data_IF_057870610016
#
_entry.id   IF_057870610016
#
_cell.length_a   1.000
_cell.length_b   1.000
_cell.length_c   1.000
_cell.angle_alpha   90.00
_cell.angle_beta   90.00
_cell.angle_gamma   90.00
#
_symmetry.space_group_name_H-M   'P 1'
#
loop_
_entity.id
_entity.type
_entity.pdbx_description
1 polymer ?
#
# COMPACT_ATOMS: atom_id res chain seq x y z
N UNK A 1 -28.84 11.48 -5.09
CA UNK A 1 -28.34 10.35 -4.26
C UNK A 1 -26.96 10.52 -4.49
N UNK A 2 -25.44 10.85 -3.79
CA UNK A 2 -24.45 10.53 -4.31
C UNK A 2 -24.20 9.18 -4.14
N UNK A 3 -23.37 8.64 -5.48
CA UNK A 3 -23.52 7.33 -4.80
C UNK A 3 -22.42 6.81 -4.25
N UNK A 4 -21.81 5.83 -3.61
CA UNK A 4 -21.31 5.24 -2.16
C UNK A 4 -19.71 5.17 -2.96
N UNK A 5 -19.38 5.97 -2.17
CA UNK A 5 -17.89 5.57 -2.69
C UNK A 5 -17.11 4.13 -2.16
N UNK A 6 -16.80 3.50 -3.66
CA UNK A 6 -15.93 1.99 -3.13
C UNK A 6 -15.34 2.04 -4.39
N UNK A 7 -14.53 0.38 -4.24
CA UNK A 7 -13.95 -0.40 -5.20
C UNK A 7 -14.23 -1.07 -5.67
N UNK A 8 -14.69 -1.38 -6.89
CA UNK A 8 -14.70 -3.28 -7.32
C UNK A 8 -14.27 -3.50 -8.23
N UNK A 9 -13.63 -5.13 -7.72
CA UNK A 9 -12.49 -5.77 -8.24
C UNK A 9 -13.70 -6.76 -9.36
N UNK A 10 -12.90 -6.41 -11.08
CA UNK A 10 -13.63 -7.32 -11.80
C UNK A 10 -12.79 -8.58 -12.33
N UNK A 11 -13.55 -9.71 -12.08
CA UNK A 11 -12.45 -10.90 -11.85
C UNK A 11 -12.15 -10.71 -13.51
N UNK A 12 -10.77 -11.55 -13.40
CA UNK A 12 -10.00 -11.00 -14.52
C UNK A 12 -9.80 -9.74 -15.20
N UNK A 13 -10.30 -8.05 -14.68
CA UNK A 13 -10.26 -6.88 -14.86
C UNK A 13 -10.05 -6.39 -14.51
N UNK A 14 -10.33 -4.68 -14.44
CA UNK A 14 -9.86 -3.63 -13.86
C UNK A 14 -10.75 -3.92 -12.12
N UNK A 15 -10.48 -2.49 -11.79
CA UNK A 15 -10.76 -2.00 -10.48
C UNK A 15 -11.88 -1.24 -11.17
N UNK A 16 -12.98 -1.23 -10.66
CA UNK A 16 -14.11 0.08 -10.98
C UNK A 16 -14.07 0.76 -9.69
N UNK A 17 -14.09 2.02 -10.04
CA UNK A 17 -13.96 3.33 -8.56
C UNK A 17 -15.37 4.20 -9.04
N UNK A 18 -15.98 4.06 -7.86
CA UNK A 18 -17.52 4.87 -8.04
C UNK A 18 -17.47 5.63 -6.68
N UNK A 19 -17.90 6.88 -7.04
CA UNK A 19 -18.31 7.93 -5.77
C UNK A 19 -17.44 8.93 -5.99
N UNK A 20 -17.40 9.21 -7.23
CA UNK A 20 -16.32 10.61 -7.41
C UNK A 20 -14.94 10.64 -6.62
N UNK A 21 -14.29 9.60 -6.51
CA UNK A 21 -12.93 9.33 -5.48
C UNK A 21 -12.02 10.21 -6.33
N UNK A 22 -11.35 11.10 -5.76
CA UNK A 22 -10.44 12.15 -6.75
C UNK A 22 -9.53 11.45 -6.91
N UNK A 23 -8.26 11.42 -8.09
CA UNK A 23 -7.47 10.48 -7.98
C UNK A 23 -5.88 11.34 -8.67
N UNK A 24 -5.06 10.78 -7.67
CA UNK A 24 -3.77 11.78 -7.81
C UNK A 24 -2.62 11.00 -8.62
N UNK A 25 -1.67 11.83 -8.80
CA UNK A 25 -0.27 10.81 -8.91
C UNK A 25 0.85 11.94 -7.67
N UNK A 26 2.06 10.54 -7.42
CA UNK A 26 2.69 11.32 -6.35
C UNK A 26 4.17 10.13 -6.51
N UNK A 27 5.26 10.80 -6.10
CA UNK A 27 6.26 10.03 -6.47
C UNK A 27 7.22 9.99 -5.20
N UNK A 28 7.79 8.75 -5.24
CA UNK A 28 9.04 8.59 -3.94
C UNK A 28 9.99 9.42 -3.92
N UNK A 29 10.07 10.31 -2.81
CA UNK A 29 11.40 11.19 -2.73
C UNK A 29 12.06 10.47 -1.69
N UNK A 30 13.17 10.09 -2.18
CA UNK A 30 14.42 9.71 -1.04
C UNK A 30 15.40 10.71 -0.51
N UNK A 31 15.95 10.66 0.20
CA UNK A 31 16.99 11.39 1.31
C UNK A 31 18.54 11.30 0.36
N UNK A 32 19.55 12.04 1.02
CA UNK A 32 21.00 11.89 0.17
C UNK A 32 21.27 10.54 1.01
N UNK A 33 20.93 9.25 1.58
CA UNK A 33 21.40 8.12 1.82
C UNK A 33 20.32 7.27 0.95
N UNK A 34 19.45 7.85 0.03
CA UNK A 34 19.03 6.77 -0.84
C UNK A 34 17.48 5.94 -0.48
N UNK A 35 17.09 6.55 0.56
CA UNK A 35 16.17 5.52 2.12
C UNK A 35 14.77 6.85 1.43
N UNK A 36 13.74 6.31 1.35
CA UNK A 36 12.33 6.53 0.27
C UNK A 36 12.18 7.48 2.08
N UNK A 37 11.63 8.68 1.59
CA UNK A 37 11.53 9.90 2.95
C UNK A 37 10.32 10.49 2.51
N UNK A 38 9.98 11.01 1.20
CA UNK A 38 8.41 11.49 1.39
C UNK A 38 7.94 11.01 -0.07
N UNK A 39 6.94 11.29 -0.35
CA UNK A 39 5.88 11.09 -1.62
C UNK A 39 5.52 12.49 -1.90
N UNK A 40 6.09 13.01 -3.20
CA UNK A 40 5.88 14.51 -3.49
C UNK A 40 4.67 14.03 -4.62
N UNK A 41 3.35 15.27 -4.54
CA UNK A 41 2.60 15.76 -5.24
C UNK A 41 3.15 16.13 -7.18
N UNK A 42 2.78 14.96 -7.93
CA UNK A 42 2.88 15.22 -9.29
C UNK A 42 2.03 16.05 -9.68
N UNK A 43 0.69 15.36 -10.28
CA UNK A 43 -0.66 15.85 -11.07
C UNK A 43 -2.10 15.22 -9.88
N UNK A 44 -2.66 15.82 -10.55
CA UNK A 44 -4.25 15.59 -9.95
C UNK A 44 -4.85 15.15 -11.71
N UNK A 45 -5.66 13.97 -11.59
CA UNK A 45 -6.40 13.62 -12.63
C UNK A 45 -7.63 14.30 -12.59
N UNK A 46 -8.61 14.50 -13.83
CA UNK A 46 -10.25 14.91 -13.90
C UNK A 46 -10.72 14.30 -12.85
N UNK A 47 -11.62 14.98 -12.05
CA UNK A 47 -12.80 14.04 -11.02
C UNK A 47 -13.84 13.84 -11.52
N UNK A 48 -14.17 12.23 -11.55
CA UNK A 48 -15.20 11.34 -12.72
C UNK A 48 -16.13 10.68 -11.81
N UNK A 49 -17.69 10.36 -11.86
CA UNK A 49 -18.25 9.52 -10.51
C UNK A 49 -17.97 8.13 -10.86
N UNK A 50 -17.37 7.96 -12.16
CA UNK A 50 -17.12 6.45 -11.99
C UNK A 50 -15.96 6.17 -13.05
N UNK A 51 -15.11 5.58 -12.89
CA UNK A 51 -13.50 5.09 -13.32
C UNK A 51 -13.28 3.75 -13.61
N UNK A 52 -12.65 3.55 -14.12
CA UNK A 52 -11.97 2.01 -14.34
C UNK A 52 -10.18 2.23 -14.23
N UNK A 53 -9.44 1.63 -13.11
CA UNK A 53 -8.55 1.43 -13.38
C UNK A 53 -7.70 -0.02 -13.57
N UNK A 54 -6.43 0.31 -14.24
CA UNK A 54 -6.08 -0.74 -15.00
C UNK A 54 -4.99 -1.95 -13.99
N UNK A 55 -5.55 -3.00 -13.85
CA UNK A 55 -5.10 -3.89 -12.92
C UNK A 55 -3.69 -4.79 -14.03
N UNK A 56 -4.05 -5.30 -14.92
CA UNK A 56 -2.86 -5.85 -15.84
C UNK A 56 -1.79 -5.32 -15.75
N UNK A 57 -1.57 -4.20 -15.61
CA UNK A 57 -0.31 -3.44 -16.06
C UNK A 57 0.02 -3.13 -17.82
N UNK A 58 -0.90 -3.34 -18.60
CA UNK A 58 -0.57 -3.75 -20.05
C UNK A 58 -1.65 -2.48 -20.96
N UNK A 59 -2.26 -1.87 -20.32
CA UNK A 59 -3.12 -0.99 -20.45
C UNK A 59 -2.16 0.14 -21.66
N UNK A 60 -2.93 0.39 -22.29
CA UNK A 60 -1.98 1.56 -23.41
C UNK A 60 -3.04 2.83 -23.02
N UNK A 61 -3.95 3.04 -22.08
CA UNK A 61 -4.66 4.03 -21.66
C UNK A 61 -3.96 4.64 -20.64
N UNK A 62 -3.02 3.99 -20.17
CA UNK A 62 -3.08 3.95 -18.32
C UNK A 62 -2.88 5.79 -17.87
N UNK A 63 -3.44 5.65 -16.29
CA UNK A 63 -4.10 4.56 -15.58
C UNK A 63 -4.72 4.27 -16.29
N UNK A 64 -5.90 4.16 -16.84
CA UNK A 64 -7.48 3.51 -16.85
C UNK A 64 -7.16 2.66 -17.62
N UNK A 65 -8.23 1.58 -18.07
CA UNK A 65 -8.01 0.50 -18.71
C UNK A 65 -8.67 0.80 -19.64
N UNK A 66 -8.20 -0.10 -20.62
CA UNK A 66 -8.90 0.02 -22.57
C UNK A 66 -9.16 -1.58 -23.08
N UNK A 67 -9.53 -2.67 -21.66
CA UNK A 67 -9.83 -3.83 -22.11
C UNK A 67 -9.07 -4.52 -22.65
N UNK A 68 -7.63 -4.49 -22.71
CA UNK A 68 -6.49 -5.13 -22.67
C UNK A 68 -6.39 -6.41 -22.25
N UNK A 69 -6.52 -6.73 -20.80
CA UNK A 69 -6.67 -7.59 -19.86
C UNK A 69 -7.02 -8.70 -20.43
N UNK A 70 -8.58 -8.96 -21.17
CA UNK A 70 -9.27 -9.90 -21.80
C UNK A 70 -8.48 -10.05 -23.04
N UNK A 71 -7.81 -9.55 -23.93
CA UNK A 71 -6.89 -9.90 -25.27
C UNK A 71 -5.50 -10.66 -24.59
N UNK A 72 -4.96 -10.55 -23.43
CA UNK A 72 -3.52 -10.83 -22.68
C UNK A 72 -4.21 -12.16 -21.94
N UNK A 73 -5.50 -12.38 -21.78
CA UNK A 73 -5.95 -13.19 -20.82
C UNK A 73 -5.14 -13.04 -19.24
N UNK A 74 -5.55 -11.83 -18.99
CA UNK A 74 -5.03 -11.24 -17.65
C UNK A 74 -5.73 -12.04 -16.67
N UNK A 75 -4.62 -13.39 -15.88
CA UNK A 75 -4.82 -13.66 -14.86
C UNK A 75 -5.07 -12.94 -13.27
N UNK A 76 -6.09 -12.31 -12.78
CA UNK A 76 -6.11 -11.36 -12.14
C UNK A 76 -6.77 -12.04 -10.43
N UNK A 77 -6.74 -13.47 -10.74
CA UNK A 77 -7.43 -13.90 -9.36
C UNK A 77 -6.74 -13.52 -8.51
N UNK A 78 -7.41 -13.36 -7.27
CA UNK A 78 -7.85 -12.73 -5.76
C UNK A 78 -6.76 -13.82 -5.01
N UNK A 79 -6.13 -13.78 -4.27
CA UNK A 79 -5.03 -14.36 -3.74
C UNK A 79 -4.69 -14.34 -2.56
N UNK A 80 -5.23 -12.56 -1.59
CA UNK A 80 -4.83 -12.05 -0.78
C UNK A 80 -6.06 -12.70 0.42
N UNK A 81 -5.54 -12.99 1.59
CA UNK A 81 -6.48 -13.47 2.83
C UNK A 81 -7.53 -12.49 2.90
N UNK A 82 -8.60 -12.44 3.47
CA UNK A 82 -9.63 -11.71 3.96
C UNK A 82 -9.78 -11.85 5.70
N UNK A 83 -8.61 -12.34 6.08
CA UNK A 83 -8.57 -12.12 7.67
C UNK A 83 -8.07 -11.04 7.43
N UNK A 84 -8.81 -10.63 9.36
CA UNK A 84 -8.56 -8.53 9.53
C UNK A 84 -7.23 -8.94 9.95
N UNK A 85 -6.32 -7.56 10.02
CA UNK A 85 -5.12 -7.19 9.77
C UNK A 85 -4.14 -7.84 11.17
N UNK A 86 -5.26 -7.13 12.31
CA UNK A 86 -4.59 -7.95 13.67
C UNK A 86 -4.85 -9.31 14.22
N UNK A 87 -5.05 -9.95 13.01
CA UNK A 87 -4.83 -11.79 12.93
C UNK A 87 -3.84 -11.71 11.89
N UNK A 88 -3.23 -11.00 11.36
CA UNK A 88 -2.12 -10.91 10.26
C UNK A 88 -1.01 -10.96 10.57
N UNK A 89 -0.88 -9.54 11.67
CA UNK A 89 -0.26 -8.92 12.16
C UNK A 89 1.12 -9.76 13.61
N UNK A 90 1.97 -9.78 13.04
CA UNK A 90 3.12 -9.62 14.43
C UNK A 90 3.28 -8.62 15.24
N UNK A 91 3.83 -9.06 16.72
CA UNK A 91 3.75 -8.06 17.57
C UNK A 91 5.42 -7.42 17.77
N UNK A 92 5.81 -6.62 17.87
CA UNK A 92 7.01 -5.77 18.43
C UNK A 92 6.83 -4.82 19.59
N UNK A 93 7.85 -5.05 20.55
CA UNK A 93 7.56 -3.63 21.42
C UNK A 93 8.97 -3.46 21.97
N UNK A 94 8.83 -2.34 22.29
CA UNK A 94 9.93 -1.26 22.63
C UNK A 94 9.41 -0.78 23.95
N UNK A 95 10.38 -0.03 24.20
CA UNK A 95 10.60 0.61 25.57
C UNK A 95 8.96 1.42 25.73
N UNK A 96 8.70 2.19 25.25
CA UNK A 96 7.35 2.98 24.74
C UNK A 96 6.64 3.06 23.76
N UNK A 97 7.25 1.90 22.65
CA UNK A 97 6.33 1.76 21.40
C UNK A 97 5.97 0.46 20.98
N UNK A 98 4.81 0.13 20.58
CA UNK A 98 4.52 -1.15 20.31
C UNK A 98 4.09 -0.98 18.53
N UNK A 99 4.54 -1.99 17.74
CA UNK A 99 4.57 -2.12 16.08
C UNK A 99 3.78 -3.72 16.00
N UNK A 100 2.34 -3.59 15.36
CA UNK A 100 1.88 -4.29 14.76
C UNK A 100 2.33 -4.29 13.37
N UNK A 101 3.08 -5.59 13.10
CA UNK A 101 3.52 -5.82 11.16
C UNK A 101 2.78 -6.75 10.45
N UNK A 102 2.22 -6.61 9.62
CA UNK A 102 1.85 -7.51 8.59
C UNK A 102 1.88 -7.84 7.42
N UNK A 103 3.05 -8.58 7.48
CA UNK A 103 3.64 -8.88 6.51
C UNK A 103 3.33 -8.79 4.55
N UNK A 104 2.33 -9.48 4.82
CA UNK A 104 1.37 -9.88 3.46
C UNK A 104 1.03 -8.35 2.62
N UNK A 105 1.03 -7.20 3.42
CA UNK A 105 0.68 -6.19 2.91
C UNK A 105 1.74 -5.33 2.66
N UNK A 106 2.93 -5.83 2.36
CA UNK A 106 4.57 -5.19 2.26
C UNK A 106 4.01 -4.54 0.32
N UNK A 107 4.19 -3.43 0.58
CA UNK A 107 4.48 -3.15 -1.42
C UNK A 107 5.71 -2.66 -1.59
N UNK A 108 6.97 -2.99 -0.59
CA UNK A 108 8.24 -2.65 -0.44
C UNK A 108 8.14 -1.49 -1.34
N UNK A 109 7.73 -0.09 -1.29
CA UNK A 109 7.92 1.28 -0.88
C UNK A 109 9.05 2.01 0.09
N UNK A 110 9.40 0.99 1.42
CA UNK A 110 10.83 0.91 1.28
C UNK A 110 10.97 2.50 2.70
N UNK A 111 9.84 2.95 2.87
CA UNK A 111 9.82 3.82 4.26
C UNK A 111 10.28 3.91 5.55
N UNK A 112 9.99 2.31 5.47
CA UNK A 112 11.13 1.68 7.08
C UNK A 112 12.05 1.30 7.09
N UNK A 113 12.92 1.95 6.47
CA UNK A 113 14.07 1.60 6.19
C UNK A 113 15.59 2.41 6.73
N UNK A 114 14.95 3.80 6.90
CA UNK A 114 15.68 5.00 7.17
C UNK A 114 16.68 4.50 8.69
N UNK A 115 17.25 5.33 8.86
CA UNK A 115 17.62 4.91 10.49
C UNK A 115 18.32 3.81 10.95
N UNK A 116 18.39 2.55 9.89
CA UNK A 116 19.06 1.15 10.57
C UNK A 116 17.75 0.64 10.13
N UNK A 117 16.54 1.16 10.15
CA UNK A 117 14.83 -0.13 9.66
C UNK A 117 14.36 0.27 11.10
N UNK A 118 12.97 0.51 11.35
CA UNK A 118 12.05 0.64 11.74
C UNK A 118 11.63 -0.28 13.49
N UNK A 119 12.12 -1.35 13.14
CA UNK A 119 12.15 -2.53 13.98
C UNK A 119 13.94 -1.97 15.30
N UNK A 120 14.72 -1.72 14.24
CA UNK A 120 15.56 -1.04 15.43
C UNK A 120 15.26 0.22 15.93
N UNK A 121 14.60 1.18 15.57
CA UNK A 121 14.03 2.25 15.89
C UNK A 121 12.94 2.06 17.11
N UNK A 122 11.95 1.01 17.22
CA UNK A 122 11.39 0.51 18.02
C UNK A 122 12.02 0.06 19.45
N UNK A 123 13.38 -0.43 19.48
CA UNK A 123 14.20 -0.84 20.46
C UNK A 123 14.70 -0.13 21.12
N UNK A 124 14.81 1.11 20.82
CA UNK A 124 15.65 2.65 21.49
C UNK A 124 14.33 3.28 21.04
N UNK A 125 12.91 3.00 21.48
CA UNK A 125 11.99 4.32 21.56
C UNK A 125 11.91 5.29 22.17
N UNK A 126 12.84 4.79 23.88
CA UNK A 126 12.84 5.93 24.56
C UNK A 126 13.92 6.93 24.42
N UNK A 127 14.73 6.77 23.23
CA UNK A 127 15.19 7.96 22.58
C UNK A 127 14.15 8.78 21.63
N UNK A 128 14.05 10.41 21.97
CA UNK A 128 12.93 10.95 21.49
C UNK A 128 13.06 10.88 20.01
N UNK A 129 14.55 11.18 19.39
CA UNK A 129 14.56 10.95 18.25
C UNK A 129 13.84 9.61 17.25
N UNK A 130 14.38 8.30 17.56
CA UNK A 130 14.63 7.39 17.27
C UNK A 130 12.84 7.01 16.97
N UNK A 131 11.89 7.52 18.50
CA UNK A 131 10.50 7.50 18.53
C UNK A 131 10.05 8.14 17.19
N UNK A 132 10.21 9.32 17.09
CA UNK A 132 10.18 10.29 16.10
C UNK A 132 10.37 9.84 14.28
N UNK A 133 11.42 9.31 14.52
CA UNK A 133 11.54 8.41 13.11
C UNK A 133 10.50 7.12 13.12
N UNK A 134 10.66 6.69 13.59
CA UNK A 134 9.44 5.48 13.60
C UNK A 134 8.26 5.40 13.68
N UNK A 135 7.40 6.89 14.27
CA UNK A 135 6.46 7.48 13.81
C UNK A 135 6.26 7.77 12.37
N UNK A 136 6.85 8.47 12.27
CA UNK A 136 7.58 9.16 10.99
C UNK A 136 6.86 7.75 9.26
N UNK A 137 7.76 6.69 9.76
CA UNK A 137 8.07 5.63 9.03
C UNK A 137 6.89 4.77 8.91
N UNK A 138 6.29 4.16 9.84
CA UNK A 138 5.07 3.93 10.15
C UNK A 138 4.12 4.14 9.40
N UNK A 139 3.10 5.53 9.68
CA UNK A 139 2.56 6.72 8.80
C UNK A 139 2.72 7.43 7.43
N UNK A 140 3.91 6.89 6.87
CA UNK A 140 4.25 7.54 5.78
C UNK A 140 4.12 6.29 4.67
N UNK A 141 4.26 4.64 5.92
CA UNK A 141 3.91 3.69 4.86
C UNK A 141 2.64 3.07 3.77
N UNK A 142 2.57 3.84 3.26
CA UNK A 142 1.54 3.65 1.81
C UNK A 142 0.37 2.62 2.01
N UNK A 143 0.72 1.33 1.99
CA UNK A 143 0.41 -0.11 2.42
C UNK A 143 -0.58 -0.27 3.79
N UNK A 144 -0.13 0.54 4.94
CA UNK A 144 -0.77 0.27 6.02
C UNK A 144 -0.16 -1.19 6.99
N UNK A 145 0.86 -2.05 6.42
CA UNK A 145 1.72 -3.16 6.85
C UNK A 145 2.21 -2.44 8.19
N UNK A 146 2.42 -1.48 8.32
CA UNK A 146 3.23 -1.05 10.26
C UNK A 146 2.02 -0.19 10.65
N UNK A 147 1.73 -0.81 11.58
CA UNK A 147 0.83 0.35 12.52
C UNK A 147 1.44 0.51 13.46
N UNK A 148 1.77 1.38 14.34
CA UNK A 148 2.67 1.83 15.26
C UNK A 148 1.40 2.33 16.54
N UNK A 149 1.60 1.67 18.17
CA UNK A 149 1.07 1.95 18.96
C UNK A 149 1.72 2.95 20.10
N UNK A 150 1.06 3.23 20.74
CA UNK A 150 1.59 4.27 22.01
C UNK A 150 0.87 3.65 23.08
N UNK A 151 2.57 2.87 23.78
CA UNK A 151 1.98 2.05 24.84
C UNK A 151 1.27 2.97 25.84
N UNK A 152 1.46 4.13 26.46
CA UNK A 152 1.22 4.86 27.09
C UNK A 152 -0.63 4.97 26.76
N UNK A 153 -0.80 5.39 25.57
CA UNK A 153 -2.31 5.93 25.88
C UNK A 153 -2.94 4.64 24.93
N UNK A 154 -2.18 3.86 24.49
CA UNK A 154 -2.85 2.70 23.74
C UNK A 154 -3.26 2.79 22.42
N UNK A 155 -3.18 4.12 21.84
CA UNK A 155 -3.90 4.54 20.69
C UNK A 155 -2.64 4.27 19.76
N UNK A 156 -3.18 3.82 18.15
CA UNK A 156 -2.20 3.97 17.25
C UNK A 156 -2.18 5.42 16.85
N UNK A 157 -0.60 5.49 16.35
CA UNK A 157 -0.23 6.64 15.48
C UNK A 157 -0.57 6.41 13.91
N UNK A 158 -1.49 7.32 13.57
CA UNK A 158 -2.30 7.35 12.33
C UNK A 158 -2.18 8.47 11.70
N UNK A 159 -2.04 8.52 10.92
CA UNK A 159 -2.81 10.16 9.78
C UNK A 159 -4.16 9.87 9.60
N UNK A 160 -4.71 10.92 9.94
CA UNK A 160 -6.26 11.12 8.75
C UNK A 160 -6.15 11.13 7.17
N UNK A 161 -7.09 10.48 6.82
CA UNK A 161 -7.05 10.61 5.56
C UNK A 161 -8.62 11.01 4.87
N UNK A 162 -8.67 11.61 4.08
CA UNK A 162 -9.91 11.60 3.44
C UNK A 162 -9.92 10.94 2.20
N UNK A 163 -10.96 10.55 1.70
CA UNK A 163 -11.20 9.04 0.15
C UNK A 163 -10.12 9.82 -0.61
N UNK A 164 -9.41 9.30 -1.21
CA UNK A 164 -8.79 9.50 -2.25
C UNK A 164 -8.40 8.06 -2.38
N UNK A 165 -7.51 8.20 -4.01
CA UNK A 165 -6.75 7.53 -4.97
C UNK A 165 -5.71 7.92 -5.22
N UNK A 166 -4.28 7.43 -4.97
CA UNK A 166 -2.89 8.34 -5.42
C UNK A 166 -2.05 6.64 -6.76
N UNK A 167 -1.72 7.69 -7.49
CA UNK A 167 -0.59 6.39 -8.23
C UNK A 167 0.79 6.69 -8.07
N UNK A 168 1.09 5.65 -7.40
CA UNK A 168 2.30 6.06 -6.71
C UNK A 168 3.66 5.72 -7.50
N UNK A 169 4.47 6.56 -8.18
CA UNK A 169 5.79 6.58 -8.89
C UNK A 169 7.25 5.85 -8.15
N UNK A 170 8.26 5.26 -8.25
CA UNK A 170 9.39 5.00 -8.17
C UNK A 170 9.94 5.61 -9.29
N UNK A 171 10.84 6.54 -8.99
CA UNK A 171 12.22 7.31 -9.67
C UNK A 171 13.58 6.14 -9.25
N UNK A 172 13.49 6.11 -7.97
CA UNK A 172 14.72 5.25 -7.85
C UNK A 172 15.04 3.84 -8.15
N UNK A 173 13.79 3.12 -8.40
CA UNK A 173 13.03 1.66 -8.78
C UNK A 173 12.63 2.63 -10.64
N UNK A 174 12.76 2.97 -10.87
CA UNK A 174 12.11 3.62 -12.97
C UNK A 174 10.88 2.85 -12.95
N UNK A 175 10.21 2.63 -11.67
CA UNK A 175 8.69 1.72 -11.95
C UNK A 175 7.72 2.51 -11.80
N UNK A 176 6.30 2.19 -12.22
CA UNK A 176 4.83 2.44 -11.53
C UNK A 176 4.82 2.05 -10.52
N UNK A 177 4.30 2.23 -9.65
CA UNK A 177 4.35 1.80 -8.02
C UNK A 177 2.67 1.52 -7.93
N UNK A 178 2.25 0.87 -6.56
CA UNK A 178 0.81 0.73 -6.26
C UNK A 178 0.09 1.60 -6.78
N UNK A 179 -1.47 1.51 -6.86
CA UNK A 179 -2.44 2.32 -5.92
C UNK A 179 -3.13 2.14 -4.69
N UNK A 180 -2.28 3.29 -4.27
CA UNK A 180 -2.75 3.75 -2.89
C UNK A 180 -4.05 4.22 -2.51
N UNK A 181 -4.79 3.84 -1.48
CA UNK A 181 -6.11 3.94 -1.85
C UNK A 181 -6.35 4.27 -0.09
N UNK A 182 -6.93 5.38 0.26
CA UNK A 182 -6.54 5.99 1.60
C UNK A 182 -8.21 6.54 1.88
N UNK A 183 -8.38 6.30 2.87
CA UNK A 183 -9.35 7.20 3.94
C UNK A 183 -10.64 6.05 3.47
N UNK A 184 -10.29 4.70 4.27
CA UNK A 184 -11.40 4.04 4.75
C UNK A 184 -12.52 3.54 3.49
N UNK A 185 -11.80 3.81 1.93
CA UNK A 185 -12.48 3.49 0.52
C UNK A 185 -12.85 1.59 1.04
N UNK A 186 -14.02 1.29 1.33
CA UNK A 186 -14.48 -0.19 1.07
C UNK A 186 -13.81 -1.13 -0.56
N UNK A 187 -13.80 -1.79 -0.66
CA UNK A 187 -12.76 -2.67 -1.37
C UNK A 187 -13.74 -3.57 -1.82
N UNK A 188 -14.56 -3.99 -2.75
CA UNK A 188 -15.53 -5.57 -2.97
C UNK A 188 -14.78 -6.33 -3.92
N UNK A 189 -14.60 -7.50 -3.33
CA UNK A 189 -13.93 -8.41 -3.94
C UNK A 189 -14.96 -9.07 -5.27
N UNK A 190 -14.10 -9.88 -6.21
CA UNK A 190 -14.80 -10.05 -7.20
C UNK A 190 -16.16 -11.15 -7.08
N UNK A 191 -16.33 -11.47 -6.21
CA UNK A 191 -17.67 -12.61 -5.44
C UNK A 191 -18.20 -11.38 -4.99
N UNK A 192 -17.92 -10.57 -4.51
CA UNK A 192 -18.75 -9.38 -3.65
C UNK A 192 -18.65 -9.33 -2.20
N UNK A 193 -17.83 -10.17 -1.79
CA UNK A 193 -16.65 -9.67 -0.02
C UNK A 193 -16.71 -8.30 -0.13
N UNK A 194 -16.39 -8.17 1.09
CA UNK A 194 -16.00 -6.75 1.38
C UNK A 194 -14.11 -7.12 2.08
N UNK A 195 -13.62 -6.92 1.47
CA UNK A 195 -11.94 -6.66 2.40
C UNK A 195 -12.18 -5.59 3.47
N UNK A 196 -11.21 -5.96 4.93
CA UNK A 196 -11.45 -4.92 5.59
C UNK A 196 -11.45 -3.47 5.49
N UNK A 197 -11.85 -2.61 5.91
CA UNK A 197 -12.19 -1.37 5.33
C UNK A 197 -10.99 -0.67 6.36
N UNK A 198 -9.97 -0.65 5.47
CA UNK A 198 -8.47 0.17 5.89
C UNK A 198 -8.34 1.53 5.74
N UNK A 199 -7.95 2.46 6.53
CA UNK A 199 -7.24 3.73 6.97
C UNK A 199 -6.55 3.67 5.04
N UNK A 200 -5.35 2.68 5.05
CA UNK A 200 -5.14 2.63 3.93
C UNK A 200 -4.72 1.79 3.64
N UNK A 201 -5.01 1.17 2.08
CA UNK A 201 -3.99 -0.06 1.72
C UNK A 201 -3.26 0.09 -0.02
N UNK A 202 -2.40 -0.59 -0.47
CA UNK A 202 -2.43 -0.72 -1.52
C UNK A 202 -2.55 -1.99 -2.39
N UNK A 203 -3.14 -1.26 -3.93
CA UNK A 203 -3.51 -2.75 -4.71
C UNK A 203 -2.70 -2.56 -5.76
N UNK A 204 -2.31 -3.87 -6.17
CA UNK A 204 -2.02 -4.24 -7.30
C UNK A 204 -1.91 -3.62 -8.88
N UNK A 205 -1.18 -2.78 -9.51
CA UNK A 205 -1.17 -2.38 -10.22
C UNK A 205 -0.69 -2.79 -11.99
N UNK A 206 0.42 -3.84 -11.23
CA UNK A 206 1.17 -4.19 -12.24
C UNK A 206 0.59 -5.28 -13.12
N UNK A 207 0.16 -5.93 -12.39
CA UNK A 207 -0.80 -7.79 -12.79
C UNK A 207 -0.10 -8.79 -12.32
N UNK A 208 1.12 -8.47 -11.42
CA UNK A 208 2.69 -9.78 -11.47
C UNK A 208 2.30 -10.38 -9.56
N UNK A 209 1.83 -9.03 -8.69
CA UNK A 209 1.61 -9.73 -7.40
C UNK A 209 1.22 -11.02 -7.52
N UNK A 210 1.78 -11.83 -6.61
CA UNK A 210 1.26 -13.22 -5.50
C UNK A 210 0.46 -13.07 -5.14
N UNK A 211 0.03 -11.77 -4.40
CA UNK A 211 -0.84 -11.65 -2.80
C UNK A 211 -1.79 -10.87 -3.70
N UNK A 212 -2.41 -10.55 -4.98
CA UNK A 212 -3.84 -9.88 -5.54
C UNK A 212 -4.93 -9.82 -4.70
N UNK A 213 -5.57 -8.89 -4.45
CA UNK A 213 -5.28 -7.33 -5.08
C UNK A 213 -4.42 -6.90 -4.52
N UNK A 214 -4.21 -7.11 -3.04
CA UNK A 214 -2.58 -5.96 -2.83
C UNK A 214 -1.55 -6.58 -3.32
N UNK A 215 -0.28 -4.76 -3.20
CA UNK A 215 0.57 -5.39 -3.87
C UNK A 215 1.71 -5.72 -2.87
N UNK A 216 2.60 -6.33 -3.46
CA UNK A 216 3.57 -7.44 -2.65
C UNK A 216 4.98 -6.77 -3.18
N UNK A 217 5.16 -5.63 -4.03
CA UNK A 217 6.68 -5.44 -5.11
C UNK A 217 6.78 -5.74 -6.07
N UNK A 218 6.30 -6.69 -6.44
CA UNK A 218 6.73 -7.84 -8.14
C UNK A 218 6.50 -6.99 -8.99
N UNK A 219 6.21 -5.61 -8.56
CA UNK A 219 6.34 -4.55 -10.09
C UNK A 219 8.12 -4.22 -9.98
N UNK A 220 8.98 -3.91 -9.37
CA UNK A 220 10.28 -3.96 -9.32
C UNK A 220 11.21 -5.26 -8.46
N UNK A 221 10.74 -5.70 -7.69
CA UNK A 221 11.40 -7.08 -7.25
C UNK A 221 11.15 -8.00 -8.36
N UNK A 222 12.54 -8.88 -7.93
CA UNK A 222 12.31 -10.31 -8.45
C UNK A 222 11.94 -11.40 -7.59
N UNK A 223 11.79 -12.73 -7.59
CA UNK A 223 11.28 -13.62 -6.62
C UNK A 223 12.58 -13.56 -5.63
N UNK A 224 13.98 -13.59 -5.96
CA UNK A 224 14.90 -14.03 -4.95
C UNK A 224 15.11 -12.80 -4.11
N UNK A 225 14.71 -11.22 -4.76
CA UNK A 225 15.30 -10.25 -4.01
C UNK A 225 13.72 -10.28 -2.75
N UNK A 226 12.23 -10.36 -2.97
CA UNK A 226 11.87 -10.61 -2.01
C UNK A 226 12.00 -11.76 -1.15
N UNK A 227 12.74 -12.70 -1.68
CA UNK A 227 13.33 -14.05 -0.34
C UNK A 227 14.01 -13.70 0.35
N UNK A 228 15.14 -12.75 -0.18
CA UNK A 228 16.20 -12.12 0.55
C UNK A 228 15.73 -11.16 1.54
N UNK A 229 14.76 -10.10 1.21
CA UNK A 229 14.00 -9.42 1.92
C UNK A 229 13.64 -10.07 3.00
N UNK A 230 12.34 -10.84 2.92
CA UNK A 230 11.84 -11.72 4.17
C UNK A 230 13.43 -12.27 4.92
N UNK A 231 14.36 -12.87 4.52
CA UNK A 231 15.37 -13.39 5.71
C UNK A 231 15.68 -12.14 6.36
N UNK A 232 16.11 -11.17 5.55
CA UNK A 232 16.62 -10.10 6.46
C UNK A 232 15.54 -10.01 7.66
N UNK A 233 14.50 -9.71 7.29
CA UNK A 233 13.29 -9.54 8.62
C UNK A 233 13.34 -10.86 9.24
N UNK A 234 14.10 -11.87 9.33
CA UNK A 234 14.05 -12.97 10.10
C UNK A 234 12.64 -13.67 9.43
N UNK A 235 11.93 -13.53 8.27
CA UNK A 235 10.88 -14.27 7.99
C UNK A 235 10.65 -15.16 7.16
N UNK A 236 10.43 -16.19 7.94
CA UNK A 236 10.48 -17.83 6.39
C UNK A 236 9.66 -17.81 5.06
#
# INVERSE_FOLDING_TARGET
MSLEKKIKIIKNGPYIVTGSIPLYQQVIVTDEDNHAKNLDYEKEYPIKETYSLCRCGKSKNMPYCDGTHVKIGFDGTETASKEPYLKQAEIFEGPELKLTDAHEFCDHSRFCNRAGGIRKLIECSNDQKAKQIAIEEATICPSGRLVLWDKKTGNPFEKEFEPSIVLIQDSQKKCQGPIWVRGKIPIESYDGQIYEIRNRITLCRCGKSENKPYCDGSHWMTKEQKLNFRKKWGLD
#
